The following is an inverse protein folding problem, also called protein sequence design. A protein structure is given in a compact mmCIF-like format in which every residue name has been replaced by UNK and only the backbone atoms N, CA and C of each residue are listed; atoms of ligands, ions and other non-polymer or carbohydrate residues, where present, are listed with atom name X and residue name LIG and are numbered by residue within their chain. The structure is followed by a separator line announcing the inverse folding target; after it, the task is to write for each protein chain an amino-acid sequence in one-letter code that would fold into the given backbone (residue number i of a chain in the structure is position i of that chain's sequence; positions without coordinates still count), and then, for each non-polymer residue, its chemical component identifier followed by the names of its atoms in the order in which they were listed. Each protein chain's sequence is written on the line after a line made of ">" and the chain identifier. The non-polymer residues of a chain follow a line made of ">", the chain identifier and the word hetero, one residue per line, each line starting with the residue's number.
data_IF_219958190392
#
_entry.id   IF_219958190392
#
_cell.length_a   1.000
_cell.length_b   1.000
_cell.length_c   1.000
_cell.angle_alpha   90.00
_cell.angle_beta   90.00
_cell.angle_gamma   90.00
#
_symmetry.space_group_name_H-M   'P 1'
#
loop_
_entity.id
_entity.type
_entity.pdbx_description
1 polymer ?
#
# COMPACT_ATOMS: atom_id res chain seq x y z
N UNK A 1 -21.27 -2.85 19.22
CA UNK A 1 -20.20 -2.61 20.03
C UNK A 1 -19.25 -1.19 20.02
N UNK A 2 -19.08 -0.17 20.65
CA UNK A 2 -18.85 1.34 20.55
C UNK A 2 -17.10 1.28 20.47
N UNK A 3 -16.13 0.91 19.19
CA UNK A 3 -14.94 1.57 19.66
C UNK A 3 -14.30 3.09 19.62
N UNK A 4 -14.81 3.55 20.82
CA UNK A 4 -13.97 4.71 21.02
C UNK A 4 -12.43 4.64 21.21
N UNK A 5 -11.81 4.41 20.51
CA UNK A 5 -10.38 4.75 20.28
C UNK A 5 -9.96 6.08 20.89
N UNK A 6 -9.68 6.21 22.03
CA UNK A 6 -9.10 7.76 22.57
C UNK A 6 -7.98 7.86 21.60
N UNK A 7 -7.93 9.42 21.05
CA UNK A 7 -6.81 9.97 20.37
C UNK A 7 -5.74 9.72 20.92
N UNK A 8 -4.87 9.07 20.94
CA UNK A 8 -2.79 9.52 21.81
C UNK A 8 -2.68 10.72 20.83
N UNK A 9 -2.71 11.63 21.53
CA UNK A 9 -1.82 12.82 20.98
C UNK A 9 -0.42 12.71 20.90
N UNK A 10 1.14 13.00 20.16
CA UNK A 10 2.06 12.40 20.46
C UNK A 10 1.90 11.34 19.36
N UNK A 11 1.62 10.47 19.18
CA UNK A 11 1.39 9.13 17.96
C UNK A 11 1.15 9.36 16.46
N UNK A 12 1.85 10.05 15.55
CA UNK A 12 2.14 9.99 14.31
C UNK A 12 1.40 8.60 13.96
N UNK A 13 0.94 8.73 12.67
CA UNK A 13 0.76 7.21 11.70
C UNK A 13 2.46 7.58 11.18
N UNK A 14 2.86 6.43 11.34
CA UNK A 14 4.54 6.14 10.81
C UNK A 14 3.87 5.14 9.55
N UNK A 15 4.09 5.40 8.21
CA UNK A 15 4.14 4.42 7.27
C UNK A 15 5.23 4.14 7.09
N UNK A 16 5.12 2.92 7.03
CA UNK A 16 6.73 1.76 6.43
C UNK A 16 6.65 1.82 4.74
N UNK A 17 8.08 1.89 4.16
CA UNK A 17 7.87 1.76 2.81
C UNK A 17 7.97 -0.01 2.35
N UNK A 18 7.59 -0.25 1.47
CA UNK A 18 7.10 -1.66 1.38
C UNK A 18 8.31 -2.29 0.56
N UNK A 19 9.00 -1.71 0.01
CA UNK A 19 10.56 -2.23 -0.21
C UNK A 19 11.40 -2.02 0.62
N UNK A 20 11.69 -1.08 1.19
CA UNK A 20 12.76 -0.75 2.02
C UNK A 20 12.83 -0.79 3.63
N UNK A 21 11.46 -1.27 3.91
CA UNK A 21 10.71 -1.34 5.78
C UNK A 21 11.50 -0.37 6.36
N UNK A 22 12.04 1.14 5.76
CA UNK A 22 12.17 2.08 6.15
C UNK A 22 10.54 2.82 6.52
N UNK A 23 10.83 3.98 7.25
CA UNK A 23 9.64 4.96 7.56
C UNK A 23 9.80 5.34 6.15
N UNK A 24 8.79 5.39 5.34
CA UNK A 24 8.04 6.42 3.81
C UNK A 24 8.34 7.69 4.38
N UNK A 25 8.77 8.68 3.85
CA UNK A 25 8.69 10.05 3.74
C UNK A 25 7.87 10.54 2.67
N UNK A 26 8.12 9.83 1.43
CA UNK A 26 7.26 10.53 0.03
C UNK A 26 6.44 9.71 -0.45
N UNK A 27 5.52 9.99 -1.39
CA UNK A 27 4.77 9.04 -1.92
C UNK A 27 5.54 8.65 -3.78
N UNK A 28 5.96 7.69 -4.12
CA UNK A 28 5.70 7.62 -5.71
C UNK A 28 5.04 8.23 -6.87
N UNK A 29 4.95 8.21 -7.75
CA UNK A 29 3.51 8.50 -8.63
C UNK A 29 2.36 7.31 -8.89
N UNK A 30 2.58 6.51 -8.25
CA UNK A 30 1.58 5.43 -8.33
C UNK A 30 0.98 5.80 -6.88
N UNK A 31 1.26 6.69 -5.93
CA UNK A 31 0.60 6.96 -4.46
C UNK A 31 1.26 6.53 -3.95
N UNK A 32 2.28 5.35 -3.79
CA UNK A 32 2.81 4.49 -2.93
C UNK A 32 3.67 5.07 -1.90
N UNK A 33 3.47 4.89 -0.02
CA UNK A 33 4.22 5.66 0.43
C UNK A 33 5.76 5.03 0.67
N UNK A 34 6.67 5.49 -0.46
CA UNK A 34 8.21 5.26 -0.47
C UNK A 34 9.12 5.92 0.25
N UNK A 35 10.62 5.46 0.76
CA UNK A 35 11.61 6.32 1.03
C UNK A 35 11.98 6.94 -0.21
N UNK A 36 12.49 8.06 -0.01
CA UNK A 36 13.88 8.76 -1.45
C UNK A 36 14.51 8.03 -2.28
N UNK A 37 14.99 7.01 -1.74
CA UNK A 37 15.61 6.15 -2.72
C UNK A 37 15.34 5.42 -3.57
N UNK A 38 13.72 5.11 -3.09
CA UNK A 38 12.82 4.20 -3.86
C UNK A 38 11.83 4.74 -4.77
N UNK A 39 12.15 6.34 -4.78
CA UNK A 39 10.70 6.73 -5.43
C UNK A 39 10.40 7.23 -6.94
N UNK A 40 11.39 6.12 -7.39
CA UNK A 40 11.52 5.63 -8.89
C UNK A 40 11.02 3.97 -8.94
N UNK A 41 10.91 3.47 -7.57
CA UNK A 41 10.47 1.97 -7.88
C UNK A 41 9.05 1.55 -7.96
N UNK A 42 8.50 0.86 -9.14
CA UNK A 42 7.04 0.66 -9.41
C UNK A 42 6.79 -0.70 -9.18
N UNK A 43 5.47 -1.01 -9.18
CA UNK A 43 4.87 -2.44 -9.18
C UNK A 43 4.28 -2.36 -10.31
N UNK A 44 5.10 -2.98 -11.14
CA UNK A 44 4.46 -3.29 -12.58
C UNK A 44 3.92 -4.89 -12.56
N UNK A 45 4.14 -5.64 -12.14
CA UNK A 45 3.65 -6.84 -12.13
C UNK A 45 3.21 -7.79 -11.28
N UNK A 46 2.53 -7.00 -10.70
CA UNK A 46 1.75 -7.54 -8.94
C UNK A 46 0.39 -8.40 -9.80
N UNK A 47 0.26 -9.67 -9.47
CA UNK A 47 -0.95 -10.45 -10.06
C UNK A 47 -1.54 -10.91 -8.59
N UNK A 48 -2.82 -10.89 -9.12
CA UNK A 48 -3.95 -10.99 -8.16
C UNK A 48 -3.83 -12.91 -8.02
N UNK A 49 -4.90 -13.40 -6.75
CA UNK A 49 -4.99 -14.95 -6.71
C UNK A 49 -5.86 -15.14 -7.85
N UNK A 50 -6.74 -14.23 -8.73
CA UNK A 50 -7.11 -14.84 -10.09
C UNK A 50 -6.27 -15.19 -11.05
N UNK A 51 -5.34 -14.86 -11.14
CA UNK A 51 -4.53 -14.35 -12.10
C UNK A 51 -3.85 -13.35 -13.38
N UNK A 52 -5.22 -12.39 -12.70
CA UNK A 52 -5.01 -11.19 -13.68
C UNK A 52 -4.09 -9.80 -12.94
N UNK A 53 -3.69 -8.69 -13.46
CA UNK A 53 -2.65 -8.26 -13.16
C UNK A 53 -3.45 -6.89 -11.95
N UNK A 54 -2.79 -6.73 -11.08
CA UNK A 54 -3.41 -5.45 -10.36
C UNK A 54 -3.18 -4.49 -10.66
N UNK A 55 -4.35 -3.72 -10.68
CA UNK A 55 -3.72 -1.68 -11.22
C UNK A 55 -3.63 -1.05 -9.91
N UNK A 56 -2.36 -0.40 -9.34
CA UNK A 56 -2.44 0.39 -8.67
C UNK A 56 -3.41 1.87 -7.89
N UNK A 57 -4.50 2.16 -7.74
CA UNK A 57 -4.92 3.52 -7.37
C UNK A 57 -4.77 4.00 -5.96
N UNK A 58 -4.48 4.97 -6.07
CA UNK A 58 -4.91 6.27 -4.91
C UNK A 58 -5.86 6.67 -4.44
N UNK A 59 -6.58 6.39 -3.71
CA UNK A 59 -7.68 6.81 -2.74
C UNK A 59 -7.37 7.85 -1.45
N UNK A 60 -8.40 8.31 -0.63
CA UNK A 60 -8.49 9.04 0.22
C UNK A 60 -7.85 8.86 1.42
N UNK A 61 -7.18 7.21 1.37
CA UNK A 61 -6.95 6.48 3.01
C UNK A 61 -5.65 5.89 2.10
N UNK A 62 -5.06 5.80 0.88
CA UNK A 62 -3.95 5.85 0.40
C UNK A 62 -4.18 4.37 -0.67
N UNK A 63 -2.74 4.20 -0.87
CA UNK A 63 -2.75 3.33 -2.18
C UNK A 63 -3.54 1.99 -2.12
N UNK A 64 -4.54 1.52 -3.03
CA UNK A 64 -4.80 0.22 -3.29
C UNK A 64 -4.82 -0.53 -4.48
N UNK A 65 -4.78 -1.70 -4.22
CA UNK A 65 -4.77 -2.83 -5.59
C UNK A 65 -6.18 -2.54 -5.89
N UNK A 66 -6.78 -2.83 -7.43
CA UNK A 66 -7.47 -3.03 -8.44
C UNK A 66 -7.44 -4.33 -8.97
N UNK A 67 -8.21 -5.71 -9.40
CA UNK A 67 -8.11 -6.62 -9.88
C UNK A 67 -9.29 -6.21 -10.43
N UNK A 68 -9.18 -6.21 -11.62
CA UNK A 68 -10.49 -6.09 -12.61
C UNK A 68 -11.89 -7.53 -12.54
N UNK A 69 -11.39 -8.65 -11.60
CA UNK A 69 -11.97 -9.47 -11.85
C UNK A 69 -12.81 -9.84 -10.50
N UNK A 70 -11.57 -9.47 -9.22
CA UNK A 70 -12.03 -9.59 -7.84
C UNK A 70 -12.37 -8.09 -7.06
N UNK A 71 -12.14 -7.15 -8.20
CA UNK A 71 -12.72 -5.60 -7.24
C UNK A 71 -11.46 -5.36 -6.19
N UNK A 72 -11.56 -4.25 -5.93
CA UNK A 72 -10.53 -3.56 -5.04
C UNK A 72 -9.90 -4.64 -3.83
N UNK A 73 -8.37 -4.90 -3.31
CA UNK A 73 -7.79 -5.22 -2.46
C UNK A 73 -7.00 -4.44 -2.03
N UNK A 74 -6.84 -4.42 -0.41
CA UNK A 74 -5.72 -4.34 0.64
C UNK A 74 -4.75 -4.23 0.09
N UNK A 75 -3.91 -2.88 -0.17
CA UNK A 75 -2.49 -2.76 -0.10
C UNK A 75 -1.71 -3.64 0.53
N UNK A 76 -2.17 -4.10 1.48
CA UNK A 76 -0.92 -4.95 2.15
C UNK A 76 -1.37 -6.22 1.76
N UNK A 77 -2.89 -6.95 1.45
CA UNK A 77 -3.53 -8.09 1.36
C UNK A 77 -2.70 -8.28 0.03
N UNK A 78 -2.38 -7.74 -1.02
CA UNK A 78 -1.68 -7.60 -2.76
C UNK A 78 -0.22 -7.53 -2.47
N UNK A 79 0.35 -7.09 -1.64
CA UNK A 79 1.75 -7.43 -1.16
C UNK A 79 1.82 -8.49 -0.66
N UNK A 80 1.21 -9.19 -0.07
CA UNK A 80 1.95 -10.52 0.63
C UNK A 80 1.44 -11.77 -0.27
N UNK A 81 0.27 -11.40 -1.35
CA UNK A 81 0.15 -12.45 -2.05
C UNK A 81 1.13 -12.80 -3.17
N UNK A 82 2.21 -11.27 -3.52
CA UNK A 82 3.10 -11.59 -3.82
C UNK A 82 4.61 -11.77 -3.30
N UNK A 83 4.50 -12.56 -1.89
CA UNK A 83 5.41 -12.65 -1.41
C UNK A 83 6.57 -11.07 -1.11
N UNK A 84 6.31 -9.91 -0.79
CA UNK A 84 7.01 -8.96 -0.53
C UNK A 84 7.02 -8.33 0.51
N UNK A 85 6.26 -9.31 1.58
CA UNK A 85 5.78 -8.71 2.98
C UNK A 85 5.49 -9.92 3.69
#
# INVERSE_FOLDING_TARGET
>A
MNFRNKKIYGTAKREICPFCQKIATTKNAQGIPTCLEDKTKNFDNLKCACGEYLDVMEGKFGSYFNCPRCGNINFNKGLNMNGLL
#
